data_IF_225859989052
#
_entry.id   IF_225859989052
#
_cell.length_a   1.000
_cell.length_b   1.000
_cell.length_c   1.000
_cell.angle_alpha   90.00
_cell.angle_beta   90.00
_cell.angle_gamma   90.00
#
_symmetry.space_group_name_H-M   'P 1'
#
loop_
_entity.id
_entity.type
_entity.pdbx_description
1 polymer ?
#
# COMPACT_ATOMS: atom_id res chain seq x y z
N UNK A 1 34.22 -93.56 6.64
CA UNK A 1 34.71 -91.92 7.32
C UNK A 1 33.15 -90.92 6.81
N UNK A 2 33.39 -89.71 7.17
CA UNK A 2 32.90 -88.76 6.61
C UNK A 2 31.46 -87.90 7.47
N UNK A 3 31.67 -86.47 7.47
CA UNK A 3 30.54 -85.95 8.76
C UNK A 3 30.70 -84.62 7.98
N UNK A 4 29.70 -84.16 7.84
CA UNK A 4 28.33 -82.75 8.43
C UNK A 4 29.76 -81.59 8.29
N UNK A 5 28.94 -80.97 7.51
CA UNK A 5 28.89 -78.92 8.03
C UNK A 5 27.47 -78.54 7.40
N UNK A 6 26.65 -77.37 7.58
CA UNK A 6 26.30 -77.21 8.33
C UNK A 6 25.69 -75.66 7.92
N UNK A 7 24.68 -74.90 8.95
CA UNK A 7 24.09 -74.04 8.48
C UNK A 7 23.71 -72.93 9.45
N UNK A 8 23.18 -71.93 9.36
CA UNK A 8 23.56 -70.66 10.66
C UNK A 8 24.63 -69.94 11.11
N UNK A 9 25.16 -68.34 10.90
CA UNK A 9 24.46 -67.39 10.66
C UNK A 9 25.08 -66.90 9.34
N UNK A 10 25.32 -65.32 8.92
CA UNK A 10 25.31 -64.08 10.09
C UNK A 10 24.90 -63.11 9.36
N UNK A 11 24.39 -62.01 9.65
CA UNK A 11 24.00 -60.65 8.68
C UNK A 11 24.91 -59.88 8.36
N UNK A 12 24.57 -59.18 7.14
CA UNK A 12 24.92 -57.88 6.86
C UNK A 12 24.47 -57.13 5.94
N UNK A 13 24.09 -55.92 6.55
CA UNK A 13 23.35 -54.62 6.32
C UNK A 13 23.40 -54.13 5.16
N UNK A 14 22.64 -54.54 4.44
CA UNK A 14 22.49 -53.78 2.74
C UNK A 14 21.76 -52.06 2.50
N UNK A 15 22.52 -51.48 2.38
CA UNK A 15 22.24 -49.99 2.03
C UNK A 15 21.83 -49.81 1.03
N UNK A 16 20.69 -48.37 1.10
CA UNK A 16 20.17 -48.20 -0.11
C UNK A 16 20.86 -46.95 -1.19
N UNK A 17 20.91 -47.49 -2.44
CA UNK A 17 21.66 -46.69 -3.35
C UNK A 17 21.61 -45.51 -3.50
N UNK A 18 22.82 -44.66 -3.79
CA UNK A 18 22.53 -43.34 -4.18
C UNK A 18 21.82 -42.86 -5.00
N UNK A 19 21.20 -41.94 -5.36
CA UNK A 19 20.40 -41.33 -6.41
C UNK A 19 21.78 -40.20 -6.72
N UNK A 20 21.54 -40.42 -8.26
CA UNK A 20 22.56 -39.60 -8.56
C UNK A 20 22.38 -38.03 -8.56
N UNK A 21 23.13 -36.95 -9.21
CA UNK A 21 22.64 -35.54 -8.66
C UNK A 21 21.82 -35.38 -9.86
N UNK A 22 21.06 -34.62 -9.61
CA UNK A 22 20.21 -33.76 -11.08
C UNK A 22 21.40 -32.28 -11.68
N UNK A 23 21.42 -32.24 -12.64
CA UNK A 23 22.35 -31.38 -13.33
C UNK A 23 21.47 -29.90 -13.04
N UNK A 24 22.00 -29.18 -12.47
CA UNK A 24 21.74 -27.53 -12.05
C UNK A 24 22.05 -26.93 -13.74
N UNK A 25 21.00 -26.75 -14.76
CA UNK A 25 21.29 -26.09 -15.65
C UNK A 25 21.63 -24.39 -14.62
N UNK A 26 23.15 -23.83 -15.31
CA UNK A 26 23.60 -22.81 -14.91
C UNK A 26 22.98 -21.58 -15.99
N UNK A 27 22.09 -20.65 -16.12
CA UNK A 27 21.51 -20.02 -17.13
C UNK A 27 21.27 -18.78 -16.18
N UNK A 28 21.45 -17.90 -16.98
CA UNK A 28 20.13 -16.36 -16.77
C UNK A 28 20.86 -15.78 -15.40
N UNK A 29 21.66 -15.34 -15.17
CA UNK A 29 22.20 -14.42 -14.08
C UNK A 29 21.54 -13.22 -14.06
N UNK A 30 20.12 -12.85 -13.61
CA UNK A 30 19.66 -11.44 -13.50
C UNK A 30 19.05 -11.52 -12.19
N UNK A 31 19.42 -10.87 -11.35
CA UNK A 31 18.50 -10.80 -9.90
C UNK A 31 16.63 -10.69 -9.60
N UNK A 32 16.29 -11.44 -10.10
CA UNK A 32 15.07 -11.51 -9.55
C UNK A 32 14.97 -11.99 -7.95
N UNK A 33 15.22 -11.40 -7.07
CA UNK A 33 14.46 -11.93 -5.60
C UNK A 33 12.91 -12.02 -5.11
N UNK A 34 12.64 -12.37 -6.34
CA UNK A 34 11.79 -13.61 -6.29
C UNK A 34 11.82 -14.58 -5.09
N UNK A 35 11.17 -14.27 -3.66
CA UNK A 35 10.72 -15.61 -2.52
C UNK A 35 10.61 -16.65 -3.10
N UNK A 36 11.17 -17.59 -3.21
CA UNK A 36 10.29 -18.86 -3.49
C UNK A 36 9.13 -19.38 -3.12
N UNK A 37 7.78 -19.45 -3.78
CA UNK A 37 6.47 -19.38 -2.77
C UNK A 37 6.55 -20.75 -2.33
N UNK A 38 5.42 -20.83 -0.95
CA UNK A 38 5.76 -22.13 -0.64
C UNK A 38 4.57 -22.90 -0.94
N UNK A 39 4.48 -24.16 -1.01
CA UNK A 39 3.57 -24.87 -1.05
C UNK A 39 1.83 -24.50 -0.79
N UNK A 40 2.02 -23.97 0.17
CA UNK A 40 0.97 -23.01 0.59
C UNK A 40 0.33 -21.72 0.08
N UNK A 41 1.39 -20.84 -0.57
CA UNK A 41 0.78 -20.06 -1.36
C UNK A 41 0.48 -20.25 -2.85
N UNK A 42 0.96 -21.69 -3.46
CA UNK A 42 0.47 -21.98 -4.56
C UNK A 42 -0.92 -22.90 -4.57
N UNK A 43 -0.90 -23.65 -3.90
CA UNK A 43 -2.18 -24.28 -3.49
C UNK A 43 -3.31 -23.04 -3.00
N UNK A 44 -3.18 -21.93 -2.17
CA UNK A 44 -4.17 -21.20 -2.15
C UNK A 44 -4.66 -20.52 -3.33
N UNK A 45 -3.09 -20.19 -4.40
CA UNK A 45 -3.69 -19.25 -6.04
C UNK A 45 -4.40 -20.34 -6.55
N UNK A 46 -3.86 -21.37 -6.86
CA UNK A 46 -4.71 -22.76 -7.14
C UNK A 46 -5.85 -22.35 -7.20
N UNK A 47 -6.49 -22.14 -5.47
CA UNK A 47 -7.88 -22.42 -5.12
C UNK A 47 -8.69 -20.92 -5.06
N UNK A 48 -7.91 -20.07 -5.54
CA UNK A 48 -8.15 -18.54 -5.42
C UNK A 48 -9.41 -19.11 -7.13
N UNK A 49 -8.33 -19.78 -8.11
CA UNK A 49 -8.54 -19.90 -9.49
C UNK A 49 -9.84 -20.96 -9.41
N UNK A 50 -10.11 -21.58 -8.53
CA UNK A 50 -11.40 -22.32 -8.48
C UNK A 50 -12.58 -21.65 -7.84
N UNK A 51 -14.03 -22.22 -8.09
CA UNK A 51 -15.10 -21.45 -7.89
C UNK A 51 -15.14 -21.11 -6.53
N UNK A 52 -16.24 -20.39 -6.60
CA UNK A 52 -16.46 -19.79 -4.72
C UNK A 52 -17.58 -21.14 -4.30
N UNK A 53 -17.67 -21.90 -5.20
CA UNK A 53 -18.71 -22.75 -4.58
C UNK A 53 -17.49 -24.11 -4.12
N UNK A 54 -16.37 -24.74 -4.67
CA UNK A 54 -15.56 -25.58 -4.44
C UNK A 54 -14.89 -24.78 -3.06
N UNK A 55 -14.51 -23.70 -2.68
CA UNK A 55 -13.94 -22.56 -1.25
C UNK A 55 -15.25 -23.03 -0.41
N UNK A 56 -16.27 -23.38 -0.45
CA UNK A 56 -17.23 -24.12 0.87
C UNK A 56 -16.74 -24.99 1.53
N UNK A 57 -15.99 -25.54 0.73
CA UNK A 57 -15.86 -26.92 1.90
C UNK A 57 -14.65 -27.33 2.94
N UNK A 58 -13.86 -25.59 2.40
CA UNK A 58 -12.54 -25.51 3.11
C UNK A 58 -12.70 -25.33 4.59
N UNK A 59 -11.66 -25.46 5.54
CA UNK A 59 -11.85 -25.39 6.92
C UNK A 59 -11.82 -24.18 6.77
N UNK A 60 -12.82 -23.84 8.53
CA UNK A 60 -13.18 -22.00 8.47
C UNK A 60 -11.72 -21.06 8.54
N UNK A 61 -10.89 -21.48 9.08
CA UNK A 61 -9.48 -20.50 9.27
C UNK A 61 -9.16 -20.31 7.51
N UNK A 62 -9.64 -21.37 6.64
CA UNK A 62 -9.05 -20.94 5.06
C UNK A 62 -9.99 -20.10 4.55
N UNK A 63 -11.49 -20.65 4.78
CA UNK A 63 -12.58 -19.70 4.26
C UNK A 63 -12.12 -18.25 4.73
N UNK A 64 -12.12 -18.14 6.01
CA UNK A 64 -11.69 -16.58 6.63
C UNK A 64 -10.88 -15.71 5.56
N UNK A 65 -9.35 -16.76 5.45
CA UNK A 65 -8.44 -16.37 4.32
C UNK A 65 -8.74 -16.32 3.29
N UNK A 66 -9.36 -16.44 2.37
CA UNK A 66 -10.07 -16.54 1.35
C UNK A 66 -10.54 -15.00 0.93
N UNK A 67 -11.72 -14.83 2.14
CA UNK A 67 -12.95 -13.75 2.02
C UNK A 67 -11.49 -12.34 2.89
N UNK A 68 -10.51 -12.49 3.68
CA UNK A 68 -10.18 -11.33 3.68
C UNK A 68 -8.98 -11.04 2.61
N UNK A 69 -8.46 -12.00 1.80
CA UNK A 69 -7.83 -11.71 0.42
C UNK A 69 -8.59 -11.05 -0.52
N UNK A 70 -9.60 -11.78 -0.73
CA UNK A 70 -10.53 -11.31 -1.80
C UNK A 70 -11.21 -9.72 -1.69
N UNK A 71 -11.22 -9.47 -0.31
CA UNK A 71 -11.46 -8.23 0.42
C UNK A 71 -10.44 -7.08 0.37
N UNK A 72 -8.97 -7.51 0.81
CA UNK A 72 -7.74 -6.71 0.61
C UNK A 72 -7.56 -6.66 -0.96
N UNK A 73 -7.83 -7.41 -2.20
CA UNK A 73 -7.36 -7.42 -3.46
C UNK A 73 -8.49 -6.56 -3.97
N UNK A 74 -9.45 -6.40 -3.60
CA UNK A 74 -11.03 -5.89 -4.45
C UNK A 74 -10.86 -4.48 -4.01
N UNK A 75 -10.62 -4.10 -2.51
CA UNK A 75 -10.30 -3.43 -1.76
C UNK A 75 -8.89 -2.40 -2.96
N UNK A 76 -7.81 -2.87 -3.22
CA UNK A 76 -7.06 -1.99 -3.78
C UNK A 76 -7.40 -2.00 -5.71
N UNK A 77 -8.25 -3.04 -6.24
CA UNK A 77 -8.86 -3.06 -7.55
C UNK A 77 -9.39 -1.30 -7.66
N UNK A 78 -10.54 -1.14 -6.36
CA UNK A 78 -10.83 -0.11 -6.72
C UNK A 78 -10.29 1.06 -6.20
N UNK A 79 -9.44 1.03 -5.74
CA UNK A 79 -8.30 2.11 -5.04
C UNK A 79 -7.49 2.67 -6.24
N UNK A 80 -6.83 1.69 -6.76
CA UNK A 80 -5.29 1.80 -7.57
C UNK A 80 -5.49 1.49 -9.49
N UNK A 81 -6.47 0.87 -9.63
CA UNK A 81 -7.00 0.32 -10.95
C UNK A 81 -8.27 0.99 -11.25
N UNK A 82 -9.16 1.44 -10.73
CA UNK A 82 -10.43 1.90 -11.07
C UNK A 82 -10.07 2.86 -12.13
N UNK A 83 -9.03 3.60 -12.45
CA UNK A 83 -8.74 4.43 -13.36
C UNK A 83 -8.05 3.54 -14.82
N UNK A 84 -8.04 2.30 -14.63
CA UNK A 84 -7.15 1.58 -15.66
C UNK A 84 -7.52 0.64 -15.95
N UNK A 85 -8.27 1.20 -17.26
CA UNK A 85 -9.76 0.16 -17.96
C UNK A 85 -8.72 -0.81 -18.59
N UNK A 86 -8.13 -2.22 -17.99
CA UNK A 86 -7.79 -2.84 -18.53
C UNK A 86 -8.24 -4.58 -17.58
N UNK A 87 -8.33 -5.56 -18.52
CA UNK A 87 -8.52 -6.89 -17.90
C UNK A 87 -7.30 -7.44 -16.72
N UNK A 88 -6.98 -7.15 -15.74
CA UNK A 88 -5.90 -7.62 -15.03
C UNK A 88 -6.31 -9.36 -14.74
N UNK A 89 -5.60 -10.23 -15.37
CA UNK A 89 -5.84 -11.70 -14.46
C UNK A 89 -5.24 -11.84 -12.94
N UNK A 90 -6.47 -13.06 -12.39
CA UNK A 90 -6.53 -13.25 -11.15
C UNK A 90 -5.39 -13.90 -10.72
N UNK A 91 -4.16 -14.53 -11.41
CA UNK A 91 -2.92 -15.03 -11.40
C UNK A 91 -1.70 -13.62 -10.77
N UNK A 92 -1.89 -12.55 -11.00
CA UNK A 92 -1.68 -11.30 -11.12
C UNK A 92 -1.37 -10.93 -10.21
N UNK A 93 -2.54 -11.25 -8.90
CA UNK A 93 -2.77 -10.60 -7.52
C UNK A 93 -1.71 -11.53 -6.40
N UNK A 94 -0.86 -11.22 -6.09
CA UNK A 94 -0.07 -11.79 -5.37
C UNK A 94 -0.35 -12.16 -3.76
N UNK A 95 -0.15 -13.21 -3.17
CA UNK A 95 -0.12 -13.96 -2.26
C UNK A 95 0.68 -13.87 -0.94
N UNK A 96 0.81 -13.10 0.25
CA UNK A 96 1.96 -13.26 1.14
C UNK A 96 2.04 -15.02 1.45
N UNK A 97 3.15 -14.84 2.49
CA UNK A 97 3.64 -16.74 3.02
C UNK A 97 2.68 -16.75 3.91
N UNK A 98 1.80 -15.42 4.98
CA UNK A 98 0.58 -15.64 5.75
C UNK A 98 -0.77 -15.77 5.49
N UNK A 99 -0.71 -15.92 4.10
CA UNK A 99 -2.21 -15.81 2.51
C UNK A 99 -2.86 -14.30 3.04
N UNK A 100 -2.19 -13.54 3.16
CA UNK A 100 -2.74 -12.01 2.93
C UNK A 100 -2.50 -11.67 1.10
N UNK A 101 -2.96 -10.78 1.20
CA UNK A 101 -3.12 -10.07 -0.53
C UNK A 101 -1.93 -9.27 0.13
N UNK A 102 -0.33 -9.25 -1.44
CA UNK A 102 0.48 -8.87 -0.98
C UNK A 102 0.33 -7.36 -2.39
N UNK A 103 0.22 -6.36 -1.93
CA UNK A 103 -0.26 -5.18 -2.95
C UNK A 103 0.97 -4.91 -3.98
N UNK A 104 2.44 -5.05 -3.29
CA UNK A 104 3.70 -4.85 -3.85
C UNK A 104 4.25 -5.76 -5.06
N UNK A 105 4.07 -7.13 -4.43
CA UNK A 105 4.46 -8.11 -5.67
C UNK A 105 3.02 -8.05 -6.95
N UNK A 106 2.13 -7.79 -6.15
CA UNK A 106 1.01 -7.24 -7.41
C UNK A 106 1.15 -6.43 -8.13
N UNK A 107 1.92 -5.72 -7.89
CA UNK A 107 1.92 -4.13 -8.41
C UNK A 107 3.37 -4.48 -9.39
N UNK A 108 4.34 -5.40 -9.35
CA UNK A 108 5.40 -5.58 -10.17
C UNK A 108 4.91 -6.97 -10.93
N UNK A 109 4.03 -7.91 -10.72
CA UNK A 109 3.65 -9.05 -11.67
C UNK A 109 2.42 -8.14 -12.55
N UNK A 110 1.53 -7.04 -12.64
CA UNK A 110 0.34 -6.52 -13.13
C UNK A 110 1.31 -5.18 -14.22
N UNK A 111 2.52 -5.09 -13.92
CA UNK A 111 3.40 -4.12 -14.91
C UNK A 111 3.67 -4.87 -16.56
N UNK A 112 3.61 -5.92 -16.72
CA UNK A 112 3.20 -6.22 -17.89
C UNK A 112 2.19 -6.07 -18.83
N UNK A 113 0.92 -6.09 -18.14
CA UNK A 113 -0.13 -5.22 -18.64
C UNK A 113 -0.43 -3.74 -18.84
N UNK A 114 0.95 -2.86 -18.27
CA UNK A 114 0.25 -1.09 -17.98
C UNK A 114 1.51 -0.98 -19.13
N UNK A 115 0.96 0.27 -19.96
CA UNK A 115 2.11 1.39 -20.49
C UNK A 115 3.24 1.68 -19.13
N UNK A 116 4.18 1.94 -19.43
CA UNK A 116 4.87 3.16 -19.10
C UNK A 116 4.40 4.37 -17.82
N UNK A 117 3.27 5.24 -18.61
CA UNK A 117 2.55 6.01 -18.51
C UNK A 117 1.63 5.65 -17.04
N UNK A 118 0.70 4.49 -17.33
CA UNK A 118 0.25 3.62 -16.37
C UNK A 118 1.10 3.37 -15.02
N UNK A 119 1.72 2.77 -15.50
CA UNK A 119 2.53 1.80 -14.67
C UNK A 119 3.35 2.87 -13.55
N UNK A 120 3.55 4.26 -14.32
CA UNK A 120 4.31 5.14 -13.28
C UNK A 120 3.18 5.66 -12.27
N UNK A 121 1.98 6.04 -12.94
CA UNK A 121 0.55 6.65 -12.23
C UNK A 121 0.75 5.91 -11.24
N UNK A 122 0.15 4.58 -11.30
CA UNK A 122 -0.13 3.39 -10.26
C UNK A 122 1.10 3.63 -8.82
N UNK A 123 2.38 3.38 -9.48
CA UNK A 123 3.60 3.45 -8.47
C UNK A 123 3.73 4.45 -7.99
N UNK A 124 3.39 5.71 -7.78
CA UNK A 124 3.27 6.84 -7.38
C UNK A 124 1.55 7.38 -6.49
N UNK A 125 0.79 6.93 -7.10
CA UNK A 125 -0.39 6.60 -6.64
C UNK A 125 -0.82 5.60 -5.28
N UNK A 126 0.46 4.62 -5.37
CA UNK A 126 0.36 3.67 -4.18
C UNK A 126 1.89 4.20 -3.26
N UNK A 127 2.62 5.08 -3.56
CA UNK A 127 3.28 5.35 -3.38
C UNK A 127 4.84 4.82 -3.24
N UNK A 128 5.03 4.09 -3.63
CA UNK A 128 6.15 2.54 -3.93
C UNK A 128 7.46 3.25 -4.81
N UNK A 129 8.78 3.88 -3.68
CA UNK A 129 9.53 5.10 -4.88
C UNK A 129 10.09 3.93 -5.63
N UNK A 130 10.69 3.28 -5.72
CA UNK A 130 11.86 2.35 -6.72
C UNK A 130 11.29 1.90 -7.91
N UNK A 131 9.85 1.58 -8.18
CA UNK A 131 8.60 1.19 -9.05
C UNK A 131 8.47 2.55 -9.47
N UNK A 132 8.54 3.61 -8.88
CA UNK A 132 7.79 4.68 -9.42
C UNK A 132 9.01 4.87 -10.48
N UNK A 133 10.35 5.14 -10.03
CA UNK A 133 11.67 5.73 -10.58
C UNK A 133 12.09 4.95 -12.14
N UNK A 134 12.13 3.72 -11.81
CA UNK A 134 11.84 2.68 -12.36
C UNK A 134 11.32 2.59 -13.84
N UNK A 135 9.74 3.19 -13.61
CA UNK A 135 8.75 3.76 -14.48
C UNK A 135 9.32 4.94 -14.92
N UNK A 136 9.61 5.68 -13.87
CA UNK A 136 10.16 7.21 -14.78
C UNK A 136 11.04 7.16 -15.89
N UNK A 137 12.09 6.33 -15.68
CA UNK A 137 13.38 5.78 -16.52
C UNK A 137 12.71 5.44 -18.02
N UNK A 138 11.55 4.82 -17.88
CA UNK A 138 10.69 4.32 -19.32
C UNK A 138 9.71 5.58 -20.00
N UNK A 139 9.93 6.63 -19.40
CA UNK A 139 8.79 7.78 -19.70
C UNK A 139 9.48 8.96 -20.87
N UNK A 140 9.20 9.00 -22.11
CA UNK A 140 9.59 9.83 -22.90
C UNK A 140 9.32 11.47 -22.23
N UNK A 141 10.50 12.70 -22.73
CA UNK A 141 10.58 13.31 -22.25
C UNK A 141 9.35 14.39 -22.45
N UNK A 142 8.48 14.34 -23.58
CA UNK A 142 7.00 14.80 -23.30
C UNK A 142 5.88 14.47 -22.29
N UNK A 143 6.25 12.95 -21.94
CA UNK A 143 5.35 12.64 -20.62
C UNK A 143 5.97 12.78 -19.66
N UNK A 144 7.27 13.30 -19.13
CA UNK A 144 7.66 13.27 -18.00
C UNK A 144 7.65 14.72 -17.82
N UNK A 145 7.20 16.25 -19.07
CA UNK A 145 6.73 16.98 -18.78
C UNK A 145 5.08 17.32 -18.92
N UNK A 146 5.01 16.47 -19.06
CA UNK A 146 2.98 16.49 -18.70
C UNK A 146 2.71 16.07 -17.27
N UNK A 147 3.28 14.84 -17.09
CA UNK A 147 3.15 14.70 -15.39
C UNK A 147 3.31 15.99 -14.44
N UNK A 148 4.31 16.54 -14.53
CA UNK A 148 4.65 17.87 -13.93
C UNK A 148 3.89 19.02 -14.03
N UNK A 149 3.27 19.18 -14.89
CA UNK A 149 2.95 20.17 -15.48
C UNK A 149 0.86 19.77 -15.46
N UNK A 150 0.37 18.78 -15.33
CA UNK A 150 -0.97 18.08 -14.71
C UNK A 150 -1.62 19.46 -14.14
N UNK A 151 -2.91 19.84 -14.31
CA UNK A 151 -3.42 20.85 -13.76
C UNK A 151 -3.06 21.32 -12.60
N UNK A 152 -2.54 22.38 -12.48
CA UNK A 152 -2.33 23.64 -11.69
C UNK A 152 -3.72 24.24 -11.42
N UNK A 153 -4.86 23.97 -10.77
CA UNK A 153 -5.55 24.19 -9.31
C UNK A 153 -4.95 24.40 -8.29
N UNK A 154 -4.70 26.13 -7.98
CA UNK A 154 -3.55 25.49 -6.63
C UNK A 154 -4.53 25.48 -5.27
N UNK A 155 -3.54 24.96 -4.44
CA UNK A 155 -4.08 23.40 -2.98
C UNK A 155 -4.34 22.23 -3.69
N UNK A 156 -4.38 21.74 -4.90
CA UNK A 156 -4.95 20.45 -5.95
C UNK A 156 -3.50 19.52 -6.43
N UNK A 157 -2.43 19.29 -5.49
CA UNK A 157 -1.27 18.13 -6.10
C UNK A 157 -1.55 16.82 -5.70
N UNK A 158 -1.65 16.09 -6.41
CA UNK A 158 -1.90 14.68 -7.01
C UNK A 158 -0.42 14.00 -6.68
N UNK A 159 -0.24 12.77 -5.89
CA UNK A 159 0.61 12.05 -5.77
C UNK A 159 1.57 11.62 -6.96
N UNK A 160 0.76 11.71 -8.32
CA UNK A 160 1.78 11.19 -9.03
C UNK A 160 2.58 12.58 -9.75
N UNK A 161 2.25 13.78 -9.49
CA UNK A 161 2.57 15.15 -9.91
C UNK A 161 3.78 15.09 -8.85
N UNK A 162 3.71 15.14 -7.56
CA UNK A 162 4.62 15.51 -6.52
C UNK A 162 5.81 14.47 -6.91
N UNK A 163 5.98 13.17 -7.07
CA UNK A 163 6.57 12.41 -7.65
C UNK A 163 7.22 12.58 -8.84
N UNK A 164 6.48 12.74 -9.77
CA UNK A 164 7.03 13.46 -10.84
C UNK A 164 8.00 15.06 -11.08
N UNK A 165 7.59 15.97 -10.27
CA UNK A 165 8.37 16.79 -9.62
C UNK A 165 9.45 16.71 -8.99
N UNK A 166 9.21 15.57 -7.77
CA UNK A 166 10.61 15.04 -6.97
C UNK A 166 11.52 14.13 -7.91
N UNK A 167 11.21 13.77 -8.81
CA UNK A 167 12.22 12.54 -9.98
C UNK A 167 12.73 13.55 -10.67
N UNK A 168 12.06 14.73 -12.00
CA UNK A 168 12.40 16.18 -12.23
C UNK A 168 13.32 16.75 -11.48
N UNK A 169 13.47 17.34 -10.45
CA UNK A 169 14.56 17.57 -9.57
C UNK A 169 15.65 16.91 -9.52
N UNK A 170 15.60 15.78 -9.46
CA UNK A 170 16.68 14.70 -9.24
C UNK A 170 17.38 14.60 -10.56
N UNK A 171 16.80 14.42 -11.53
CA UNK A 171 17.21 14.50 -13.15
C UNK A 171 17.76 15.95 -13.94
N UNK A 172 17.66 16.97 -12.76
CA UNK A 172 17.36 18.40 -13.49
C UNK A 172 16.97 18.87 -14.59
N UNK A 173 15.53 18.34 -15.21
CA UNK A 173 14.81 18.66 -16.10
C UNK A 173 14.50 19.90 -15.70
N UNK A 174 14.54 21.21 -17.03
CA UNK A 174 14.28 22.51 -16.74
C UNK A 174 12.86 22.37 -17.76
N UNK A 175 11.94 22.99 -17.28
CA UNK A 175 11.52 23.89 -16.45
C UNK A 175 11.24 23.33 -15.33
N UNK A 176 11.62 23.32 -13.99
CA UNK A 176 10.38 23.02 -12.98
C UNK A 176 9.15 23.71 -12.87
N UNK A 177 8.36 23.40 -11.92
CA UNK A 177 7.42 24.26 -11.69
C UNK A 177 7.56 25.61 -10.80
N UNK A 178 7.14 26.56 -11.12
CA UNK A 178 8.04 28.14 -10.22
C UNK A 178 7.10 27.97 -9.32
N UNK A 179 6.07 26.97 -8.69
CA UNK A 179 5.09 27.15 -7.52
C UNK A 179 5.60 26.14 -6.29
N UNK A 180 6.15 26.70 -5.29
CA UNK A 180 5.78 26.24 -4.02
C UNK A 180 7.12 24.96 -3.24
N UNK A 181 7.25 25.50 -2.36
CA UNK A 181 9.01 24.87 -1.87
C UNK A 181 8.30 23.81 -1.94
N UNK A 182 9.44 22.10 -1.89
CA UNK A 182 9.06 21.14 -2.01
C UNK A 182 8.43 20.03 -1.11
N UNK A 183 8.04 21.00 0.33
CA UNK A 183 7.61 20.52 1.80
C UNK A 183 6.43 20.91 1.02
N UNK A 184 5.50 21.81 0.25
CA UNK A 184 4.34 21.87 0.23
C UNK A 184 3.63 21.11 -0.70
N UNK A 185 4.29 20.99 -2.05
CA UNK A 185 3.95 19.83 -2.65
C UNK A 185 3.65 18.13 -2.30
N UNK A 186 4.55 17.80 -1.04
CA UNK A 186 3.97 16.87 -0.25
C UNK A 186 3.14 17.54 1.11
N UNK A 187 3.06 18.33 1.23
CA UNK A 187 1.39 18.59 2.21
C UNK A 187 0.64 18.81 1.77
N UNK A 188 0.09 19.23 0.20
CA UNK A 188 -0.81 19.01 -0.73
C UNK A 188 -0.98 17.66 -0.84
N UNK A 189 -0.14 17.44 -1.43
CA UNK A 189 -0.05 15.99 -2.34
C UNK A 189 -0.98 14.68 -0.62
N UNK A 190 -0.31 15.34 0.35
CA UNK A 190 -0.72 13.98 1.67
C UNK A 190 -1.96 14.35 1.82
N UNK A 191 -2.65 15.47 1.58
CA UNK A 191 -4.02 15.89 2.16
C UNK A 191 -5.20 15.08 0.74
N UNK A 192 -4.48 15.56 -0.21
CA UNK A 192 -4.82 14.79 -1.49
C UNK A 192 -5.06 13.38 -1.44
N UNK A 193 -4.74 12.46 -0.97
CA UNK A 193 -4.66 11.10 -0.98
C UNK A 193 -5.21 10.72 0.09
N UNK A 194 -5.09 11.20 1.37
CA UNK A 194 -5.99 10.82 2.32
C UNK A 194 -7.45 11.11 1.53
N UNK A 195 -8.07 12.42 1.06
CA UNK A 195 -9.21 12.36 0.29
C UNK A 195 -9.52 11.61 -0.93
N UNK A 196 -8.45 10.81 -1.07
CA UNK A 196 -9.01 9.18 -2.15
C UNK A 196 -8.80 8.18 -1.71
N UNK A 197 -8.45 8.07 -0.41
CA UNK A 197 -8.54 6.65 0.09
C UNK A 197 -6.68 6.24 0.17
N UNK A 198 -5.76 6.78 -0.76
CA UNK A 198 -4.35 6.08 -0.50
C UNK A 198 -3.52 6.17 0.28
N UNK A 199 -3.87 5.48 2.07
CA UNK A 199 -2.96 5.69 2.66
C UNK A 199 -1.42 5.56 2.62
N UNK A 200 -0.83 4.89 1.69
CA UNK A 200 0.20 4.32 1.70
C UNK A 200 0.95 5.52 1.19
N UNK A 201 0.72 6.05 -0.31
CA UNK A 201 1.41 7.55 -0.53
C UNK A 201 0.62 8.74 0.06
N UNK A 202 -0.01 8.49 0.97
CA UNK A 202 -0.60 9.70 2.38
C UNK A 202 0.45 9.77 3.01
N UNK A 203 1.16 8.44 3.67
CA UNK A 203 2.04 8.46 4.53
C UNK A 203 3.38 8.45 4.35
N UNK A 204 3.72 8.21 2.55
CA UNK A 204 4.82 8.40 1.81
C UNK A 204 4.98 10.29 2.01
N UNK A 205 4.11 11.02 1.61
CA UNK A 205 4.27 12.08 1.41
C UNK A 205 4.70 12.96 3.00
N UNK A 206 3.79 12.63 3.45
CA UNK A 206 3.77 12.87 5.13
C UNK A 206 5.02 13.07 5.51
N UNK A 207 5.79 11.84 5.67
CA UNK A 207 7.34 11.34 5.28
C UNK A 207 8.78 12.41 4.95
N UNK A 208 8.19 12.83 3.68
CA UNK A 208 8.99 13.64 3.59
C UNK A 208 9.10 15.12 3.77
N UNK A 209 8.90 15.52 4.85
CA UNK A 209 8.58 16.66 5.88
C UNK A 209 8.39 16.59 7.05
N UNK A 210 8.74 14.97 7.89
CA UNK A 210 8.47 14.70 9.49
C UNK A 210 9.47 16.06 9.81
N UNK A 211 10.66 16.54 9.65
CA UNK A 211 11.25 16.98 10.22
C UNK A 211 10.53 18.74 10.61
N UNK A 212 9.76 18.58 10.64
CA UNK A 212 8.58 19.96 10.53
C UNK A 212 7.77 19.51 11.57
N UNK A 213 7.82 19.15 12.79
CA UNK A 213 7.07 18.47 13.64
C UNK A 213 5.69 19.06 13.73
N UNK A 214 5.26 20.31 13.53
CA UNK A 214 4.42 20.82 14.15
C UNK A 214 3.31 20.98 12.64
N UNK A 215 3.82 21.10 11.36
CA UNK A 215 3.26 20.90 10.52
C UNK A 215 3.31 19.64 10.12
N UNK A 216 4.05 18.78 10.40
CA UNK A 216 3.65 17.04 10.04
C UNK A 216 2.88 16.63 11.01
N UNK A 217 2.51 17.23 12.54
CA UNK A 217 0.75 16.89 13.45
C UNK A 217 -0.03 17.64 12.98
N UNK A 218 0.04 19.14 12.65
CA UNK A 218 -0.72 19.44 11.81
C UNK A 218 -1.36 18.49 10.89
N UNK A 219 -0.59 18.11 9.62
CA UNK A 219 -0.98 17.30 8.02
C UNK A 219 -1.90 16.07 8.76
N UNK A 220 -1.17 15.37 9.11
CA UNK A 220 -1.67 14.12 10.26
C UNK A 220 -3.27 14.02 9.99
N UNK A 221 -3.51 14.94 11.43
CA UNK A 221 -4.74 15.44 11.99
C UNK A 221 -5.64 15.83 10.42
N UNK A 222 -5.34 16.58 10.20
CA UNK A 222 -5.78 17.10 8.69
C UNK A 222 -6.28 15.98 7.50
N UNK A 223 -5.24 14.72 7.49
CA UNK A 223 -5.58 13.86 6.14
C UNK A 223 -6.21 13.06 7.27
N UNK A 224 -6.01 12.62 8.49
CA UNK A 224 -7.51 11.36 9.60
C UNK A 224 -8.78 12.35 9.48
N UNK A 225 -9.02 13.61 9.62
CA UNK A 225 -10.22 14.55 9.18
C UNK A 225 -11.05 14.19 7.73
N UNK A 226 -10.23 14.25 6.88
CA UNK A 226 -10.33 13.98 4.96
C UNK A 226 -10.69 12.69 4.93
N UNK A 227 -10.04 11.50 5.52
CA UNK A 227 -10.56 10.26 5.56
C UNK A 227 -12.21 10.20 6.20
N UNK A 228 -11.86 10.94 7.02
CA UNK A 228 -13.47 10.83 7.96
C UNK A 228 -14.39 11.56 7.15
N UNK A 229 -14.13 12.79 6.17
CA UNK A 229 -15.05 13.42 5.67
C UNK A 229 -15.77 12.13 4.67
N UNK A 230 -14.48 11.69 3.73
CA UNK A 230 -14.90 11.30 2.78
C UNK A 230 -14.87 9.54 2.66
N UNK A 231 -15.53 9.17 4.00
CA UNK A 231 -15.67 7.90 4.15
C UNK A 231 -14.72 6.74 3.86
N UNK A 232 -13.85 7.03 4.21
CA UNK A 232 -12.26 6.21 4.18
C UNK A 232 -11.58 5.79 5.22
N UNK A 233 -12.57 4.56 6.29
CA UNK A 233 -12.42 4.25 6.80
C UNK A 233 -11.00 3.43 7.35
N UNK A 234 -10.50 2.94 6.64
CA UNK A 234 -8.92 2.02 6.24
C UNK A 234 -8.43 2.53 6.34
N UNK A 235 -8.16 4.08 5.83
CA UNK A 235 -6.93 5.68 6.19
C UNK A 235 -6.90 5.86 7.07
N UNK A 236 -8.21 5.94 8.04
CA UNK A 236 -7.99 6.08 9.38
C UNK A 236 -7.42 5.30 10.21
N UNK A 237 -7.89 3.85 9.98
CA UNK A 237 -7.25 2.69 11.19
C UNK A 237 -5.93 2.84 10.29
N UNK A 238 -5.19 2.96 9.23
CA UNK A 238 -4.07 3.02 8.89
C UNK A 238 -3.24 4.09 9.83
N UNK A 239 -4.14 5.42 10.03
CA UNK A 239 -3.20 6.26 10.75
C UNK A 239 -2.83 5.76 12.37
N UNK A 240 -3.92 5.24 12.61
CA UNK A 240 -4.08 4.98 14.09
C UNK A 240 -3.09 3.64 14.38
N UNK A 241 -2.71 3.10 13.61
CA UNK A 241 -2.29 1.65 13.74
C UNK A 241 -0.57 2.10 13.12
N UNK A 242 -0.40 3.12 12.85
CA UNK A 242 0.83 3.37 12.30
C UNK A 242 1.87 4.48 13.27
N UNK A 243 2.36 3.47 14.17
CA UNK A 243 3.23 4.39 15.12
C UNK A 243 4.17 5.91 15.50
N UNK A 244 4.14 6.05 14.45
CA UNK A 244 4.47 7.40 13.62
C UNK A 244 3.38 8.31 13.81
N UNK A 245 2.71 8.50 12.99
CA UNK A 245 1.83 9.55 12.67
C UNK A 245 1.00 9.39 13.72
N UNK A 246 0.06 7.99 14.46
CA UNK A 246 -0.76 8.11 16.07
C UNK A 246 -0.17 9.01 17.43
N UNK A 247 1.00 9.73 17.10
CA UNK A 247 1.64 10.24 18.19
C UNK A 247 1.38 11.64 18.01
N UNK A 248 1.11 12.22 16.71
CA UNK A 248 0.41 13.70 16.05
C UNK A 248 -1.10 13.50 17.33
N UNK A 249 -1.91 13.03 17.30
CA UNK A 249 -3.11 13.28 18.50
C UNK A 249 -2.46 13.48 19.52
N UNK A 250 -1.37 13.38 20.24
CA UNK A 250 -0.83 13.85 21.25
C UNK A 250 -0.13 14.83 21.51
N UNK A 251 -0.02 15.61 20.38
CA UNK A 251 0.53 16.79 20.80
C UNK A 251 -0.86 18.01 20.53
N UNK A 252 -1.13 18.85 21.63
CA UNK A 252 -2.36 19.52 21.65
C UNK A 252 -2.09 20.72 20.76
N UNK A 253 -0.70 21.32 20.79
CA UNK A 253 -0.18 21.99 19.78
C UNK A 253 -1.08 21.88 18.24
N UNK A 254 -1.07 20.95 18.12
CA UNK A 254 -1.04 20.86 16.62
C UNK A 254 -3.01 20.70 15.79
N UNK A 255 -3.63 20.66 17.12
CA UNK A 255 -4.95 21.27 17.29
C UNK A 255 -5.27 22.39 17.18
N UNK A 256 -4.36 23.60 17.75
CA UNK A 256 -4.19 25.36 17.98
C UNK A 256 -3.89 26.08 17.13
N UNK A 257 -4.35 25.68 15.69
CA UNK A 257 -3.77 26.86 14.32
C UNK A 257 -4.97 27.19 13.32
N UNK A 258 -5.64 27.71 13.59
CA UNK A 258 -6.83 28.49 13.06
C UNK A 258 -6.74 28.55 11.44
N UNK A 259 -5.65 29.38 11.57
CA UNK A 259 -4.76 30.10 10.21
C UNK A 259 -4.49 28.42 9.22
N UNK A 260 -4.33 27.38 9.64
CA UNK A 260 -4.26 26.64 8.63
C UNK A 260 -5.03 25.05 8.64
N UNK A 261 -5.96 25.33 9.19
CA UNK A 261 -7.59 24.44 8.85
C UNK A 261 -8.25 24.75 7.79
N UNK A 262 -7.24 25.13 6.55
CA UNK A 262 -7.88 25.89 4.98
C UNK A 262 -8.77 24.94 4.46
N UNK A 263 -8.72 23.96 4.53
CA UNK A 263 -8.73 22.76 3.45
C UNK A 263 -9.95 21.88 3.77
N UNK A 264 -10.64 21.96 5.16
CA UNK A 264 -11.02 21.29 5.75
C UNK A 264 -12.52 21.25 6.18
N UNK A 265 -12.75 22.45 7.67
CA UNK A 265 -13.42 23.07 8.51
C UNK A 265 -13.51 24.44 7.77
N UNK A 266 -14.45 24.73 7.03
CA UNK A 266 -15.17 25.75 6.61
C UNK A 266 -15.61 26.29 7.83
N UNK A 267 -15.13 26.91 8.97
CA UNK A 267 -15.45 27.58 9.94
C UNK A 267 -16.53 28.39 10.25
N UNK A 268 -16.94 28.75 9.07
CA UNK A 268 -18.24 29.81 8.95
C UNK A 268 -19.51 28.60 9.03
N UNK A 269 -19.56 27.85 8.76
CA UNK A 269 -20.61 26.40 9.05
C UNK A 269 -19.72 25.18 9.62
N UNK A 270 -20.50 25.12 11.36
CA UNK A 270 -19.98 23.41 11.64
C UNK A 270 -20.50 22.65 10.32
N UNK A 271 -19.50 22.07 10.43
CA UNK A 271 -20.27 20.36 9.39
C UNK A 271 -20.68 19.72 10.22
N UNK A 272 -21.97 19.46 10.62
CA UNK A 272 -23.12 19.06 11.56
C UNK A 272 -22.69 17.83 10.71
N UNK A 273 -22.86 17.23 9.61
CA UNK A 273 -22.35 16.04 9.00
C UNK A 273 -20.98 15.05 9.31
N UNK A 274 -19.71 16.21 8.99
CA UNK A 274 -18.20 15.77 9.72
C UNK A 274 -18.42 15.57 11.02
N UNK A 275 -19.29 16.29 12.50
CA UNK A 275 -19.24 15.89 13.61
C UNK A 275 -20.10 14.50 13.89
N UNK A 276 -21.45 14.48 12.74
CA UNK A 276 -22.02 12.70 12.92
C UNK A 276 -21.32 12.02 12.47
N UNK A 277 -20.33 11.93 11.75
CA UNK A 277 -19.85 11.16 10.58
C UNK A 277 -18.30 10.90 11.68
N UNK A 278 -17.80 11.98 12.63
CA UNK A 278 -16.74 11.29 13.37
C UNK A 278 -17.35 10.71 14.89
N UNK A 279 -19.07 11.15 15.12
CA UNK A 279 -19.60 10.18 16.43
C UNK A 279 -19.69 8.68 15.85
N UNK A 280 -20.23 9.07 14.82
CA UNK A 280 -20.41 7.32 14.00
C UNK A 280 -19.44 6.30 13.86
N UNK A 281 -18.11 7.06 13.71
CA UNK A 281 -17.04 6.14 13.46
C UNK A 281 -16.51 5.85 15.30
N UNK A 282 -16.32 6.77 15.43
CA UNK A 282 -16.20 6.64 17.12
C UNK A 282 -16.94 5.27 17.85
N UNK A 283 -18.43 5.36 17.44
CA UNK A 283 -19.20 4.28 18.32
C UNK A 283 -18.74 2.92 17.68
N UNK A 284 -18.10 3.16 16.26
CA UNK A 284 -17.95 1.84 15.88
C UNK A 284 -16.60 0.97 16.36
N UNK A 285 -15.70 2.14 17.07
CA UNK A 285 -14.45 1.46 17.16
C UNK A 285 -14.40 2.33 18.36
N UNK A 286 -13.83 1.27 19.85
CA UNK A 286 -13.53 1.67 20.93
C UNK A 286 -12.22 2.11 21.27
N UNK A 287 -11.44 2.35 20.51
CA UNK A 287 -10.25 2.54 20.20
C UNK A 287 -10.30 4.34 19.99
N UNK A 288 -11.10 4.82 20.11
CA UNK A 288 -11.60 6.43 19.57
C UNK A 288 -11.38 7.43 20.71
N UNK A 289 -11.60 7.10 21.72
CA UNK A 289 -12.44 8.18 22.78
C UNK A 289 -11.55 9.32 22.99
N UNK A 290 -9.99 9.04 22.80
CA UNK A 290 -8.85 10.18 22.77
C UNK A 290 -9.06 11.23 21.46
N UNK A 291 -9.37 10.44 20.35
CA UNK A 291 -9.99 11.67 19.32
C UNK A 291 -11.09 12.62 19.47
N UNK A 292 -11.96 11.43 20.03
CA UNK A 292 -13.59 12.30 20.63
C UNK A 292 -13.49 13.13 21.48
N UNK A 293 -12.25 12.67 23.00
CA UNK A 293 -12.20 13.64 23.72
C UNK A 293 -11.60 15.25 22.84
N UNK A 294 -10.56 15.37 21.95
CA UNK A 294 -9.88 16.53 21.67
C UNK A 294 -10.78 17.17 20.74
N UNK A 295 -10.94 16.35 19.68
CA UNK A 295 -12.18 16.95 18.83
C UNK A 295 -13.15 18.02 19.48
N UNK A 296 -14.35 17.15 20.29
CA UNK A 296 -15.27 18.09 21.24
C UNK A 296 -14.99 19.05 21.82
N UNK A 297 -13.62 19.09 22.72
CA UNK A 297 -13.06 20.25 22.93
C UNK A 297 -12.37 21.13 22.72
N UNK A 298 -11.80 20.71 21.38
CA UNK A 298 -11.80 21.81 20.72
C UNK A 298 -12.48 22.50 19.85
N UNK A 299 -13.26 22.26 19.69
CA UNK A 299 -14.54 22.38 18.57
C UNK A 299 -15.84 23.49 20.05
N UNK A 300 -15.32 23.18 20.40
CA UNK A 300 -16.62 23.75 22.20
C UNK A 300 -16.17 25.18 22.52
N UNK A 301 -15.08 25.32 21.89
CA UNK A 301 -14.06 26.87 22.35
C UNK A 301 -14.28 27.88 21.00
#
# INVERSE_FOLDING_TARGET
>A
MDARCSVIEARVTLRPTCFAPILRHQCCSILSTMKPRTLAQLSFAQLLSSGPLERRYLPLYLRAKFLQFEAQRDLFKRLYLSNISINIPEECFAVEEFLNFDPVETIRSIRKYLTPLNYFKLCATFGHPELAEEAWTQLGKRQKLTLMSESSKYLKVSPVQAEAIHLASKEQLSPLPLIACSSWVNVCAAVFCASNGWQYSMARNLQQFINQEVLFDEKVIECCLHAIKQDHPHVVVFIYRNPMLSKAFRNSRAFLNPLRLFSLIDTKTRDEKLLEKIDRFAAARKEIDVFKKFVIETCAN
#
